data_IF_758456040676
#
_entry.id   IF_758456040676
#
_cell.length_a   1.000
_cell.length_b   1.000
_cell.length_c   1.000
_cell.angle_alpha   90.00
_cell.angle_beta   90.00
_cell.angle_gamma   90.00
#
_symmetry.space_group_name_H-M   'P 1'
#
loop_
_entity.id
_entity.type
_entity.pdbx_description
1 polymer ?
#
# COMPACT_ATOMS: atom_id res chain seq x y z
N UNK A 1 4.05 -1.12 16.43
CA UNK A 1 3.79 0.16 15.90
C UNK A 1 3.28 0.89 16.82
N UNK A 2 1.80 -0.05 17.34
CA UNK A 2 1.03 0.89 18.02
C UNK A 2 1.12 0.94 19.73
N UNK A 3 2.36 0.21 20.12
CA UNK A 3 2.88 0.57 21.36
C UNK A 3 3.50 1.51 21.50
N UNK A 4 3.52 2.52 22.24
CA UNK A 4 3.82 4.30 22.62
C UNK A 4 5.04 4.18 22.15
N UNK A 5 6.06 3.46 22.78
CA UNK A 5 7.48 3.39 22.35
C UNK A 5 8.12 3.14 20.85
N UNK A 6 7.63 2.49 20.53
CA UNK A 6 7.51 1.95 18.45
C UNK A 6 6.72 2.74 17.86
N UNK A 7 5.97 3.24 18.48
CA UNK A 7 5.23 4.67 17.43
C UNK A 7 6.46 5.95 17.19
N UNK A 8 6.63 6.51 18.46
CA UNK A 8 7.53 7.42 18.67
C UNK A 8 9.07 7.40 17.97
N UNK A 9 9.58 6.17 18.49
CA UNK A 9 10.85 5.55 17.81
C UNK A 9 10.49 5.72 16.24
N UNK A 10 9.63 5.33 15.77
CA UNK A 10 9.63 5.02 14.25
C UNK A 10 9.48 7.18 13.88
N UNK A 11 8.01 7.41 14.54
CA UNK A 11 7.52 8.93 14.03
C UNK A 11 8.97 9.81 13.84
N UNK A 12 9.87 10.20 15.13
CA UNK A 12 10.74 10.78 15.31
C UNK A 12 12.15 10.46 14.04
N UNK A 13 12.23 9.37 13.38
CA UNK A 13 13.07 8.71 12.51
C UNK A 13 12.77 8.70 11.01
N UNK A 14 11.35 8.97 10.61
CA UNK A 14 10.57 8.66 9.25
C UNK A 14 11.23 9.64 8.50
N UNK A 15 12.07 10.97 8.35
CA UNK A 15 12.18 11.95 7.51
C UNK A 15 13.48 11.41 7.22
N UNK A 16 14.49 11.20 8.14
CA UNK A 16 15.85 10.94 8.03
C UNK A 16 15.80 9.23 6.86
N UNK A 17 15.09 8.31 7.66
CA UNK A 17 15.01 7.21 6.89
C UNK A 17 14.69 7.49 5.46
N UNK A 18 13.86 8.22 5.07
CA UNK A 18 13.44 8.71 3.77
C UNK A 18 14.33 9.52 3.22
N UNK A 19 14.78 10.16 3.33
CA UNK A 19 16.36 11.04 3.08
C UNK A 19 17.51 9.65 2.75
N UNK A 20 17.94 9.12 4.00
CA UNK A 20 18.74 7.93 3.53
C UNK A 20 18.26 7.11 2.09
N UNK A 21 16.95 6.94 1.89
CA UNK A 21 16.48 5.99 1.27
C UNK A 21 16.50 6.30 -0.21
N UNK A 22 16.48 7.90 -0.19
CA UNK A 22 16.32 8.84 -1.65
C UNK A 22 17.94 8.65 -2.09
N UNK A 23 19.03 9.12 -1.32
CA UNK A 23 20.36 9.22 -1.46
C UNK A 23 20.80 8.32 -1.57
N UNK A 24 20.41 6.71 -1.27
CA UNK A 24 20.99 5.49 -1.71
C UNK A 24 20.27 5.40 -3.20
N UNK A 25 19.14 5.42 -3.50
CA UNK A 25 18.68 5.23 -5.09
C UNK A 25 19.18 6.30 -5.81
N UNK A 26 19.87 7.12 -5.75
CA UNK A 26 20.45 8.46 -6.68
C UNK A 26 21.58 7.94 -6.57
N UNK A 27 22.29 6.90 -5.49
CA UNK A 27 23.69 6.53 -6.41
C UNK A 27 23.51 5.51 -6.64
N UNK A 28 22.58 4.75 -6.31
CA UNK A 28 22.36 3.21 -7.46
C UNK A 28 22.70 2.04 -6.09
N UNK A 29 22.70 2.32 -4.67
CA UNK A 29 23.01 1.76 -3.82
C UNK A 29 21.61 0.68 -3.36
N UNK A 30 21.51 -0.75 -3.59
CA UNK A 30 20.75 -1.34 -2.95
C UNK A 30 20.26 -1.63 -1.73
N UNK A 31 18.79 -0.85 -1.78
CA UNK A 31 18.69 -1.04 -0.26
C UNK A 31 17.55 -1.86 0.05
N UNK A 32 17.39 -3.07 0.07
CA UNK A 32 16.40 -4.02 -0.14
C UNK A 32 15.54 -4.30 1.14
N UNK A 33 15.97 -4.32 2.02
CA UNK A 33 15.63 -4.26 3.48
C UNK A 33 15.05 -3.08 3.96
N UNK A 34 15.60 -2.39 3.61
CA UNK A 34 15.04 -0.87 4.22
C UNK A 34 14.09 -0.55 3.88
N UNK A 35 13.76 -0.31 2.19
CA UNK A 35 13.22 -0.15 1.33
C UNK A 35 11.78 -0.87 1.42
N UNK A 36 11.75 -2.36 1.69
CA UNK A 36 10.60 -2.68 2.40
C UNK A 36 10.15 -2.81 3.28
N UNK A 37 10.82 -2.48 4.78
CA UNK A 37 10.24 -1.95 5.57
C UNK A 37 9.40 -0.64 5.90
N UNK A 38 9.68 0.22 4.78
CA UNK A 38 9.83 1.30 4.50
C UNK A 38 7.99 1.27 3.99
N UNK A 39 8.30 0.51 2.83
CA UNK A 39 6.94 0.15 1.85
C UNK A 39 5.93 -0.28 2.62
N UNK A 40 6.31 -0.96 3.33
CA UNK A 40 4.99 -1.86 4.92
C UNK A 40 4.94 -1.10 5.65
N UNK A 41 5.34 -0.11 6.17
CA UNK A 41 4.73 0.82 7.46
C UNK A 41 4.36 1.72 6.54
N UNK A 42 4.33 2.38 5.25
CA UNK A 42 3.38 3.18 4.74
C UNK A 42 2.21 2.41 4.29
N UNK A 43 1.98 1.22 3.48
CA UNK A 43 1.45 0.38 3.34
C UNK A 43 0.16 -0.03 4.93
N UNK A 44 0.68 0.16 6.09
CA UNK A 44 0.41 -0.47 7.33
C UNK A 44 -0.42 0.79 7.62
N UNK A 45 0.17 1.85 7.36
CA UNK A 45 -0.92 2.90 8.25
C UNK A 45 -1.88 3.51 7.32
N UNK A 46 -1.80 3.45 5.60
CA UNK A 46 -2.88 3.53 4.89
C UNK A 46 -3.95 3.08 5.12
N UNK A 47 -5.12 3.77 5.51
CA UNK A 47 -6.53 3.03 5.68
C UNK A 47 -7.31 2.79 4.57
N UNK A 48 -6.58 3.80 3.07
CA UNK A 48 -6.85 3.04 1.44
C UNK A 48 -5.47 3.04 0.73
N UNK A 49 -5.47 1.89 0.44
CA UNK A 49 -4.38 0.94 -0.37
C UNK A 49 -4.78 1.09 -1.93
N UNK A 50 -4.48 1.09 -2.85
CA UNK A 50 -4.86 1.17 -4.16
C UNK A 50 -5.35 -0.24 -4.64
N UNK A 51 -5.32 -0.93 -3.70
CA UNK A 51 -5.98 -3.01 -3.93
C UNK A 51 -7.57 -2.54 -4.57
N UNK A 52 -8.03 -1.30 -5.00
CA UNK A 52 -9.05 -1.82 -5.07
C UNK A 52 -9.13 -1.62 -6.98
N UNK A 53 -8.02 -1.15 -7.37
CA UNK A 53 -7.97 -1.10 -8.93
C UNK A 53 -7.53 -2.52 -9.29
N UNK A 54 -6.91 -3.45 -8.18
CA UNK A 54 -6.28 -4.84 -8.70
C UNK A 54 -7.81 -5.76 -8.39
N UNK A 55 -8.57 -5.57 -7.69
CA UNK A 55 -9.96 -6.05 -7.33
C UNK A 55 -11.07 -5.47 -8.58
N UNK A 56 -10.81 -4.33 -9.24
CA UNK A 56 -11.35 -4.25 -10.58
C UNK A 56 -11.01 -4.41 -11.78
N UNK A 57 -9.23 -5.22 -12.08
CA UNK A 57 -8.86 -5.53 -12.56
C UNK A 57 -9.70 -7.34 -12.88
N UNK A 58 -9.06 -7.72 -11.60
CA UNK A 58 -9.78 -9.29 -11.17
C UNK A 58 -11.12 -9.11 -12.21
N UNK A 59 -11.91 -8.30 -11.75
CA UNK A 59 -13.73 -8.35 -11.90
C UNK A 59 -13.68 -8.59 -12.95
N UNK A 60 -13.18 -7.32 -13.74
CA UNK A 60 -12.74 -7.04 -15.50
C UNK A 60 -12.86 -8.47 -16.27
N UNK A 61 -11.31 -8.98 -15.99
CA UNK A 61 -11.04 -10.25 -16.77
C UNK A 61 -11.62 -11.65 -16.27
N UNK A 62 -11.84 -11.94 -15.05
CA UNK A 62 -12.03 -12.78 -14.52
C UNK A 62 -13.42 -13.01 -13.69
N UNK A 63 -13.89 -12.10 -13.68
CA UNK A 63 -15.37 -12.09 -13.34
C UNK A 63 -15.56 -12.20 -11.58
N UNK A 64 -14.45 -12.24 -10.75
CA UNK A 64 -13.94 -12.81 -9.84
C UNK A 64 -14.56 -11.88 -8.38
N UNK A 65 -15.76 -10.55 -8.87
CA UNK A 65 -16.21 -9.67 -7.78
C UNK A 65 -15.62 -9.54 -6.77
N UNK A 66 -16.17 -7.90 -6.21
CA UNK A 66 -15.59 -7.28 -5.04
C UNK A 66 -16.43 -6.64 -4.25
N UNK A 67 -16.21 -6.06 -3.06
CA UNK A 67 -17.17 -4.91 -2.25
C UNK A 67 -16.89 -3.73 -2.53
N UNK A 68 -17.96 -3.24 -1.75
CA UNK A 68 -18.01 -1.55 -1.82
C UNK A 68 -17.83 -1.23 -0.46
N UNK A 69 -17.43 -0.19 -0.54
CA UNK A 69 -17.07 1.01 0.78
C UNK A 69 -18.52 1.78 1.77
N UNK A 70 -19.70 1.60 0.56
CA UNK A 70 -20.99 2.11 0.69
C UNK A 70 -22.42 1.61 1.39
N UNK A 71 -21.90 0.04 0.65
CA UNK A 71 -23.02 -0.72 1.70
C UNK A 71 -22.32 -2.25 0.85
N UNK A 72 -22.81 -3.36 2.30
CA UNK A 72 -22.83 -4.67 2.61
C UNK A 72 -22.86 -5.29 1.01
N UNK A 73 -22.28 -6.47 0.91
CA UNK A 73 -22.73 -7.47 -0.33
C UNK A 73 -21.49 -7.64 -1.30
N UNK A 74 -21.73 -8.98 -2.06
CA UNK A 74 -21.02 -9.03 -3.03
C UNK A 74 -21.05 -8.42 -4.73
N UNK A 75 -20.19 -7.74 -5.29
CA UNK A 75 -20.57 -7.24 -6.72
C UNK A 75 -19.70 -7.36 -7.37
N UNK A 76 -21.01 -7.93 -8.66
CA UNK A 76 -19.72 -7.54 -10.39
C UNK A 76 -20.46 -6.28 -11.35
N UNK A 77 -19.21 -6.06 -11.83
CA UNK A 77 -19.23 -5.00 -12.80
C UNK A 77 -19.51 -5.72 -14.08
N UNK A 78 -20.71 -5.87 -15.34
CA UNK A 78 -20.78 -5.98 -16.23
C UNK A 78 -19.58 -4.55 -16.91
N UNK A 79 -18.63 -4.94 -17.64
CA UNK A 79 -17.44 -4.51 -17.90
C UNK A 79 -17.59 -3.74 -19.62
N UNK A 80 -18.01 -4.97 -20.31
CA UNK A 80 -18.11 -4.65 -21.87
C UNK A 80 -19.23 -4.83 -21.99
N UNK A 81 -19.59 -3.41 -22.85
CA UNK A 81 -21.34 -3.30 -23.30
C UNK A 81 -20.83 -4.11 -25.05
N UNK A 82 -21.73 -5.32 -25.13
CA UNK A 82 -22.35 -6.50 -26.02
C UNK A 82 -23.36 -5.37 -27.01
#
# INVERSE_FOLDING_TARGET
>A
LLDDYFASAVQERDSQWRTALRIATELGIATPAMSSALAYFDAYRSARLPANLIQAQRDYFGAHTYQRTDRDGTFHTEWQEL
#
